data_IF_849546200842
#
_entry.id   IF_849546200842
#
_cell.length_a   1.000
_cell.length_b   1.000
_cell.length_c   1.000
_cell.angle_alpha   90.00
_cell.angle_beta   90.00
_cell.angle_gamma   90.00
#
_symmetry.space_group_name_H-M   'P 1'
#
loop_
_entity.id
_entity.type
_entity.pdbx_description
1 polymer ?
#
# COMPACT_ATOMS: atom_id res chain seq x y z
N UNK A 1 1.02 -16.96 3.97
CA UNK A 1 1.58 -16.93 3.36
C UNK A 1 3.41 -16.22 3.77
N UNK A 2 4.40 -17.58 3.13
CA UNK A 2 5.75 -16.94 3.42
C UNK A 2 6.22 -16.22 1.93
N UNK A 3 6.86 -15.68 2.40
CA UNK A 3 7.87 -14.51 1.09
C UNK A 3 8.44 -15.57 0.06
N UNK A 4 8.36 -15.31 -0.51
CA UNK A 4 9.20 -16.33 -1.68
C UNK A 4 10.61 -15.77 -1.75
N UNK A 5 11.46 -16.68 -1.86
CA UNK A 5 13.43 -17.21 -2.09
C UNK A 5 13.25 -15.52 -3.07
N UNK A 6 12.79 -15.10 -4.02
CA UNK A 6 13.11 -13.79 -5.06
C UNK A 6 12.96 -13.05 -3.99
N UNK A 7 11.60 -12.76 -3.36
CA UNK A 7 11.45 -11.25 -1.65
C UNK A 7 12.68 -11.33 -0.93
N UNK A 8 12.94 -12.51 -0.42
CA UNK A 8 14.33 -12.85 0.29
C UNK A 8 14.77 -12.78 0.08
N UNK A 9 15.65 -12.99 -1.21
CA UNK A 9 17.09 -12.66 -1.67
C UNK A 9 17.06 -11.03 -1.90
N UNK A 10 16.03 -10.20 -2.66
CA UNK A 10 15.42 -8.91 -2.99
C UNK A 10 15.75 -8.02 -1.89
N UNK A 11 15.36 -8.05 -0.55
CA UNK A 11 15.04 -7.54 0.63
C UNK A 11 16.44 -7.61 1.38
N UNK A 12 17.15 -8.99 1.21
CA UNK A 12 19.01 -8.98 1.71
C UNK A 12 19.70 -7.69 1.04
N UNK A 13 19.49 -7.88 -0.07
CA UNK A 13 20.59 -7.37 -1.22
C UNK A 13 20.22 -5.54 -0.51
N UNK A 14 18.82 -5.47 -1.13
CA UNK A 14 18.50 -3.95 -1.08
C UNK A 14 19.14 -3.38 0.64
N UNK A 15 18.76 -4.42 1.62
CA UNK A 15 19.20 -4.03 2.84
C UNK A 15 20.42 -4.00 3.85
N UNK A 16 21.05 -4.67 3.11
CA UNK A 16 22.50 -5.31 3.67
C UNK A 16 23.52 -3.72 3.09
N UNK A 17 23.34 -3.22 1.77
CA UNK A 17 24.43 -1.63 2.00
C UNK A 17 23.58 -0.40 2.35
N UNK A 18 22.42 -0.75 2.97
CA UNK A 18 21.47 0.58 3.28
C UNK A 18 20.75 1.27 2.04
N UNK A 19 20.56 0.70 1.48
CA UNK A 19 20.36 1.72 0.29
C UNK A 19 18.57 1.71 0.47
N UNK A 20 17.94 0.86 0.71
CA UNK A 20 16.26 0.94 1.18
C UNK A 20 16.11 2.02 2.41
N UNK A 21 17.07 2.21 2.87
CA UNK A 21 17.29 2.97 4.56
C UNK A 21 17.35 4.90 4.16
N UNK A 22 18.09 5.09 2.73
CA UNK A 22 18.15 6.30 2.86
C UNK A 22 17.49 7.44 2.85
N UNK A 23 16.03 7.33 2.55
CA UNK A 23 14.81 7.96 2.66
C UNK A 23 13.78 7.12 2.35
N UNK A 24 12.35 7.99 2.38
CA UNK A 24 10.71 7.61 2.12
C UNK A 24 11.03 6.94 0.55
N UNK A 25 11.55 7.71 -0.59
CA UNK A 25 11.64 7.23 -1.60
C UNK A 25 12.16 5.69 -2.00
N UNK A 26 13.66 5.77 -0.88
CA UNK A 26 14.16 4.45 -0.97
C UNK A 26 13.47 3.50 -0.63
N UNK A 27 12.53 3.52 0.70
CA UNK A 27 12.41 2.22 1.66
C UNK A 27 11.25 2.17 0.24
N UNK A 28 9.90 2.84 0.02
CA UNK A 28 8.87 2.60 -1.10
C UNK A 28 9.59 1.78 -2.34
N UNK A 29 10.71 1.86 -2.35
CA UNK A 29 11.09 1.11 -3.75
C UNK A 29 11.86 -0.10 -3.80
N UNK A 30 13.01 0.12 -2.38
CA UNK A 30 13.50 -1.14 -1.88
C UNK A 30 13.00 -2.17 -1.51
N UNK A 31 12.00 -2.02 -0.66
CA UNK A 31 10.86 -2.58 0.44
C UNK A 31 9.86 -2.86 0.30
N UNK A 32 9.21 -2.08 0.18
CA UNK A 32 7.71 -2.06 -0.35
C UNK A 32 7.34 -2.30 -1.35
N UNK A 33 7.82 -1.49 -2.12
CA UNK A 33 7.42 -2.01 -4.11
C UNK A 33 7.70 -3.37 -3.94
N UNK A 34 8.83 -4.28 -3.28
CA UNK A 34 8.75 -5.86 -3.91
C UNK A 34 8.16 -6.60 -2.94
N UNK A 35 7.56 -6.21 -1.71
CA UNK A 35 6.79 -7.05 -0.92
C UNK A 35 5.59 -6.99 -1.71
N UNK A 36 4.93 -5.58 -2.11
CA UNK A 36 3.81 -5.57 -2.96
C UNK A 36 3.64 -6.46 -3.79
N UNK A 37 5.16 -6.35 -4.76
CA UNK A 37 5.02 -7.38 -5.84
C UNK A 37 5.05 -8.94 -5.85
N UNK A 38 5.73 -8.77 -4.63
CA UNK A 38 5.78 -10.36 -4.27
C UNK A 38 4.42 -11.65 -4.04
N UNK A 39 3.14 -10.14 -3.38
CA UNK A 39 2.07 -10.46 -3.06
C UNK A 39 1.40 -10.48 -4.15
N UNK A 40 1.62 -9.97 -4.98
CA UNK A 40 0.75 -9.71 -6.45
C UNK A 40 0.63 -11.34 -6.95
N UNK A 41 2.35 -11.40 -7.34
CA UNK A 41 2.92 -12.82 -7.66
C UNK A 41 2.50 -13.77 -7.12
N UNK A 42 2.57 -13.77 -6.00
CA UNK A 42 1.88 -14.98 -5.23
C UNK A 42 0.18 -15.29 -4.75
N UNK A 43 -0.79 -14.19 -5.61
CA UNK A 43 -2.06 -14.03 -5.78
C UNK A 43 -1.96 -14.46 -7.15
N UNK A 44 -1.64 -14.91 -7.97
CA UNK A 44 -1.76 -15.31 -9.51
C UNK A 44 -1.97 -14.26 -10.10
N UNK A 45 -1.67 -12.73 -10.22
CA UNK A 45 -2.03 -11.66 -10.63
C UNK A 45 -3.53 -11.28 -10.26
N UNK A 46 -4.05 -12.00 -9.66
CA UNK A 46 -5.54 -11.14 -9.36
C UNK A 46 -6.44 -10.06 -8.74
N UNK A 47 -5.33 -9.12 -8.92
CA UNK A 47 -5.41 -7.56 -8.80
C UNK A 47 -4.46 -7.37 -9.42
N UNK A 48 -4.49 -5.35 -9.17
CA UNK A 48 -3.24 -4.96 -10.06
C UNK A 48 -2.33 -4.07 -9.28
N UNK A 49 -1.45 -3.95 -9.33
CA UNK A 49 -0.32 -2.93 -8.34
C UNK A 49 -0.22 -1.78 -9.30
N UNK A 50 -0.19 -0.46 -9.02
CA UNK A 50 -0.12 0.91 -9.49
C UNK A 50 0.95 1.55 -8.70
N UNK A 51 1.71 1.87 -8.83
CA UNK A 51 2.77 3.26 -8.09
C UNK A 51 2.41 4.47 -8.67
N UNK A 52 2.69 5.25 -7.90
CA UNK A 52 2.72 6.92 -7.81
C UNK A 52 1.27 7.27 -8.53
N UNK A 53 0.07 6.57 -8.35
CA UNK A 53 -0.92 6.62 -9.57
C UNK A 53 -1.84 7.56 -8.56
N UNK A 54 -2.79 8.93 -9.43
CA UNK A 54 -3.38 9.65 -8.98
C UNK A 54 -4.60 9.16 -9.07
N UNK A 55 -5.07 9.49 -7.95
CA UNK A 55 -6.81 9.41 -7.41
C UNK A 55 -7.47 10.68 -7.71
N UNK A 56 -8.32 10.63 -8.84
CA UNK A 56 -9.57 12.07 -8.72
C UNK A 56 -10.42 11.54 -8.31
N UNK A 57 -10.60 11.67 -6.63
CA UNK A 57 -11.86 11.62 -5.84
C UNK A 57 -12.97 12.85 -5.87
N UNK A 58 -12.66 13.80 -5.05
CA UNK A 58 -13.71 15.33 -5.52
C UNK A 58 -12.30 16.48 -5.08
N UNK A 59 -11.89 17.14 -6.04
CA UNK A 59 -11.28 18.41 -6.02
C UNK A 59 -11.81 19.47 -5.26
N UNK A 60 -12.87 19.67 -5.13
CA UNK A 60 -13.65 20.95 -4.26
C UNK A 60 -13.44 20.28 -2.64
N UNK A 61 -13.24 18.87 -2.09
CA UNK A 61 -12.81 18.51 -1.18
C UNK A 61 -11.51 18.22 -0.66
N UNK A 62 -10.54 18.72 -1.82
CA UNK A 62 -9.59 18.46 -1.43
C UNK A 62 -9.35 16.77 -1.72
N UNK A 63 -9.59 15.46 -1.76
CA UNK A 63 -9.66 14.38 -2.01
C UNK A 63 -9.05 14.13 -3.72
N UNK A 64 -8.32 14.63 -3.95
CA UNK A 64 -7.64 14.10 -5.16
C UNK A 64 -5.96 14.41 -4.67
N UNK A 65 -5.16 13.73 -5.23
CA UNK A 65 -4.02 13.54 -5.02
C UNK A 65 -3.62 12.31 -5.71
N UNK A 66 -1.59 12.04 -5.62
CA UNK A 66 -1.18 10.96 -5.65
C UNK A 66 -0.96 10.15 -4.70
N UNK A 67 -0.98 8.53 -4.54
CA UNK A 67 -0.52 7.63 -3.77
C UNK A 67 0.23 7.01 -4.23
N UNK A 68 1.05 6.35 -3.13
CA UNK A 68 2.29 5.88 -3.24
C UNK A 68 2.22 4.03 -4.11
N UNK A 69 1.06 3.72 -3.41
CA UNK A 69 0.79 2.65 -4.15
C UNK A 69 -0.84 2.26 -3.69
N UNK A 70 -1.71 2.03 -5.34
CA UNK A 70 -2.70 1.74 -5.52
C UNK A 70 -2.77 0.23 -6.00
N UNK A 71 -4.19 -0.20 -5.60
CA UNK A 71 -4.62 -1.87 -5.63
C UNK A 71 -5.75 -1.56 -6.33
N UNK A 72 -5.92 -2.27 -7.17
CA UNK A 72 -7.37 -2.36 -7.50
C UNK A 72 -7.67 -3.73 -8.45
N UNK A 73 -8.88 -3.97 -8.56
CA UNK A 73 -9.43 -5.38 -8.78
C UNK A 73 -9.46 -5.53 -10.49
N UNK A 74 -9.29 -4.67 -11.23
CA UNK A 74 -9.14 -4.50 -12.78
C UNK A 74 -7.97 -5.33 -13.17
N UNK A 75 -8.23 -5.74 -14.52
CA UNK A 75 -7.14 -6.04 -15.25
C UNK A 75 -6.32 -5.16 -15.00
N UNK A 76 -4.75 -5.49 -14.91
CA UNK A 76 -3.50 -4.65 -15.16
C UNK A 76 -3.27 -3.97 -16.98
N UNK A 77 -3.76 -2.48 -16.29
CA UNK A 77 -3.72 -1.79 -17.90
C UNK A 77 -2.63 -0.30 -17.60
N UNK A 78 -2.66 0.54 -18.62
CA UNK A 78 -1.75 1.53 -18.32
C UNK A 78 -2.50 2.86 -17.48
N UNK A 79 -3.43 2.53 -17.78
CA UNK A 79 -4.56 3.56 -16.83
C UNK A 79 -5.04 2.97 -15.39
N UNK A 80 -5.03 3.82 -14.39
CA UNK A 80 -5.61 3.28 -13.14
C UNK A 80 -6.81 3.05 -13.46
N UNK A 81 -7.49 1.76 -13.68
CA UNK A 81 -8.96 1.34 -13.47
C UNK A 81 -9.76 0.92 -12.03
N UNK A 82 -10.68 0.96 -12.27
CA UNK A 82 -11.60 0.70 -10.85
C UNK A 82 -11.82 -0.49 -10.69
N UNK A 83 -12.04 -1.37 -9.77
CA UNK A 83 -12.28 -0.19 -8.49
C UNK A 83 -11.00 -0.70 -7.99
N UNK A 84 -10.95 0.78 -7.57
CA UNK A 84 -9.80 0.58 -6.13
C UNK A 84 -9.94 -0.24 -4.81
N UNK A 85 -9.44 -1.10 -4.64
CA UNK A 85 -9.75 -1.82 -3.22
C UNK A 85 -8.68 -1.89 -1.81
N UNK A 86 -7.33 -0.94 -2.42
CA UNK A 86 -6.28 -0.85 -1.27
C UNK A 86 -5.96 0.32 -2.17
N UNK A 87 -4.97 0.87 -0.78
CA UNK A 87 -4.04 1.90 -0.88
C UNK A 87 -2.95 1.68 0.26
N UNK A 88 -1.81 2.41 -0.38
CA UNK A 88 -0.56 1.89 0.51
C UNK A 88 0.29 3.26 0.59
N UNK A 89 0.76 3.42 1.58
CA UNK A 89 1.43 4.76 2.05
C UNK A 89 2.19 4.53 2.51
N UNK A 90 3.51 4.92 2.29
CA UNK A 90 5.27 4.78 2.62
C UNK A 90 5.41 5.63 3.23
N UNK A 91 6.15 5.85 4.30
CA UNK A 91 6.63 6.80 5.41
C UNK A 91 8.34 6.09 5.70
N UNK A 92 8.92 7.41 6.00
CA UNK A 92 10.31 6.95 6.27
C UNK A 92 10.49 6.42 7.59
N UNK A 93 9.93 7.34 8.76
CA UNK A 93 10.45 6.57 10.15
C UNK A 93 8.72 7.21 11.15
N UNK A 94 8.30 7.34 10.43
CA UNK A 94 6.88 7.65 11.22
C UNK A 94 5.47 7.76 10.40
N UNK A 95 4.92 6.41 11.01
CA UNK A 95 3.87 5.79 10.50
C UNK A 95 2.70 6.82 10.81
N UNK A 96 2.68 7.32 12.14
CA UNK A 96 1.10 8.17 12.43
C UNK A 96 1.28 9.22 11.65
N UNK A 97 1.80 9.54 11.32
CA UNK A 97 2.00 10.92 10.06
C UNK A 97 1.19 10.52 8.10
N UNK A 98 1.31 9.60 8.63
CA UNK A 98 0.45 8.59 7.17
C UNK A 98 -0.70 8.44 7.53
N UNK A 99 -0.97 8.20 8.52
CA UNK A 99 -2.54 8.09 8.79
C UNK A 99 -3.63 8.61 8.58
N UNK A 100 -3.53 9.99 8.32
CA UNK A 100 -4.12 11.02 7.93
C UNK A 100 -4.28 11.03 6.69
N UNK A 101 -3.31 10.65 6.00
CA UNK A 101 -3.04 11.20 4.29
C UNK A 101 -3.66 9.72 3.89
N UNK A 102 -3.47 8.77 4.87
CA UNK A 102 -4.03 7.52 3.91
C UNK A 102 -5.65 7.44 4.25
N UNK A 103 -6.09 7.88 5.52
CA UNK A 103 -7.46 7.80 5.02
C UNK A 103 -7.84 8.86 4.48
N UNK A 104 -7.62 10.08 4.13
CA UNK A 104 -7.90 11.09 3.00
C UNK A 104 -8.27 10.33 1.75
N UNK A 105 -6.77 9.90 1.20
CA UNK A 105 -7.09 8.70 0.19
C UNK A 105 -7.75 7.75 -0.31
N UNK A 106 -8.32 7.11 1.41
CA UNK A 106 -9.64 6.01 0.96
C UNK A 106 -10.68 6.43 1.01
N UNK A 107 -10.48 7.94 1.32
CA UNK A 107 -12.18 8.49 0.95
C UNK A 107 -12.11 9.30 -0.32
N UNK A 108 -10.93 9.52 -1.05
CA UNK A 108 -10.79 9.77 -2.57
C UNK A 108 -11.12 8.51 -3.38
N UNK A 109 -10.69 7.35 -3.06
CA UNK A 109 -10.56 6.04 -3.92
C UNK A 109 -12.09 5.64 -3.73
N UNK A 110 -12.48 6.10 -2.70
CA UNK A 110 -14.05 5.82 -2.67
C UNK A 110 -14.93 6.44 -3.33
N UNK A 111 -14.40 7.88 -3.68
CA UNK A 111 -15.46 9.14 -4.35
C UNK A 111 -15.28 8.13 -5.90
N UNK A 112 -13.46 8.07 -6.08
CA UNK A 112 -13.28 7.46 -7.52
C UNK A 112 -13.79 6.20 -8.00
N UNK A 113 -14.28 5.02 -7.22
CA UNK A 113 -14.89 4.50 -7.31
C UNK A 113 -16.39 3.78 -7.64
N UNK A 114 -17.34 5.45 -7.14
CA UNK A 114 -18.79 5.73 -6.85
C UNK A 114 -19.14 6.33 -7.84
N UNK A 115 -17.52 6.70 -8.87
CA UNK A 115 -17.98 7.09 -10.30
C UNK A 115 -18.73 6.20 -11.59
N UNK A 116 -18.44 4.46 -11.13
CA UNK A 116 -18.91 3.28 -11.90
C UNK A 116 -19.80 2.93 -11.50
N UNK A 117 -21.17 2.83 -12.60
CA UNK A 117 -22.37 2.16 -12.43
C UNK A 117 -22.19 0.70 -11.69
N UNK A 118 -21.01 0.18 -11.81
CA UNK A 118 -21.11 -1.25 -11.60
C UNK A 118 -19.81 -1.14 -10.47
N UNK A 119 -20.27 -0.10 -9.12
CA UNK A 119 -19.46 -0.35 -7.99
C UNK A 119 -19.71 -1.02 -6.78
N UNK A 120 -19.35 -1.92 -6.16
CA UNK A 120 -19.30 -2.35 -5.08
C UNK A 120 -18.37 -2.98 -4.34
N UNK A 121 -17.54 -2.34 -3.41
CA UNK A 121 -16.62 -2.60 -2.73
C UNK A 121 -17.32 -2.32 -1.49
N UNK A 122 -17.68 -3.07 -1.00
CA UNK A 122 -18.02 -3.30 0.48
C UNK A 122 -16.99 -2.62 1.81
N UNK A 123 -15.71 -3.18 0.99
CA UNK A 123 -14.57 -2.33 2.04
C UNK A 123 -13.75 -1.88 1.64
N UNK A 124 -12.62 -0.83 1.55
CA UNK A 124 -11.89 -0.52 1.36
C UNK A 124 -10.70 -0.36 2.36
N UNK A 125 -9.13 -0.98 1.99
CA UNK A 125 -8.12 -1.12 2.71
C UNK A 125 -6.94 0.25 2.55
N UNK A 126 -6.66 0.20 3.95
CA UNK A 126 -5.39 1.20 3.83
C UNK A 126 -4.33 0.76 4.61
N UNK A 127 -3.09 0.40 4.39
CA UNK A 127 -1.77 0.36 5.08
C UNK A 127 -0.56 1.71 4.66
N UNK A 128 -0.08 1.75 6.13
CA UNK A 128 0.85 2.84 6.32
C UNK A 128 2.01 2.01 6.71
N UNK A 129 3.07 2.34 5.96
CA UNK A 129 4.37 1.48 6.79
C UNK A 129 5.57 2.48 6.45
N UNK A 130 6.45 2.31 7.04
CA UNK A 130 8.19 2.21 7.16
C UNK A 130 9.04 1.52 6.16
N UNK A 131 8.40 0.71 5.10
CA UNK A 131 8.53 -1.11 5.33
C UNK A 131 9.28 -1.82 6.38
N UNK A 132 9.65 -1.69 7.29
CA UNK A 132 9.62 -2.36 8.68
C UNK A 132 8.37 -2.64 9.80
N UNK A 133 7.50 -1.37 9.28
CA UNK A 133 6.36 -1.24 10.23
C UNK A 133 5.58 -1.27 9.32
N UNK A 134 4.00 -1.91 9.72
CA UNK A 134 3.15 -1.95 8.83
C UNK A 134 1.46 -1.24 9.98
N UNK A 135 0.89 -0.03 9.46
CA UNK A 135 -0.41 0.07 10.23
C UNK A 135 -1.43 0.11 9.51
N UNK A 136 -2.96 -0.59 9.68
CA UNK A 136 -4.00 -1.00 8.50
C UNK A 136 -4.76 0.14 9.05
N UNK A 137 -5.05 0.64 8.99
CA UNK A 137 -6.42 1.73 9.21
C UNK A 137 -7.14 1.23 7.52
N UNK A 138 -8.20 1.24 8.41
CA UNK A 138 -9.34 0.58 7.59
C UNK A 138 -10.68 1.39 7.44
N UNK A 139 -10.93 1.88 6.03
CA UNK A 139 -12.33 2.04 5.98
C UNK A 139 -13.30 1.29 5.86
N UNK A 140 -13.93 0.87 6.74
CA UNK A 140 -15.09 0.02 6.62
C UNK A 140 -16.49 0.55 6.20
N UNK A 141 -17.21 -0.08 5.48
CA UNK A 141 -18.57 0.02 5.00
C UNK A 141 -19.08 2.19 5.65
N UNK A 142 -19.89 2.46 4.79
CA UNK A 142 -20.15 3.59 4.69
C UNK A 142 -20.11 5.14 5.82
N UNK A 143 -19.78 4.69 6.98
CA UNK A 143 -19.45 5.80 7.98
C UNK A 143 -18.94 5.68 9.08
N UNK A 144 -17.90 4.44 9.17
CA UNK A 144 -17.16 3.87 10.25
C UNK A 144 -15.69 3.26 9.74
N UNK A 145 -14.58 3.86 10.43
CA UNK A 145 -13.72 3.99 10.77
C UNK A 145 -13.16 2.87 11.43
N UNK A 146 -12.51 1.70 11.21
CA UNK A 146 -11.45 0.90 11.90
C UNK A 146 -10.51 0.75 12.07
N UNK A 147 -9.37 1.00 13.31
CA UNK A 147 -7.85 0.31 13.42
C UNK A 147 -8.00 -0.84 14.00
N UNK A 148 -7.36 -1.79 12.63
CA UNK A 148 -6.61 -2.98 13.50
C UNK A 148 -5.17 -2.79 13.09
N UNK A 149 -4.46 -3.09 14.13
CA UNK A 149 -3.09 -3.31 14.18
C UNK A 149 -2.44 -4.50 13.86
N UNK A 150 -2.00 -4.99 12.30
CA UNK A 150 -2.40 -6.45 12.18
C UNK A 150 -0.47 -6.70 12.02
N UNK A 151 0.25 -7.43 12.83
CA UNK A 151 1.94 -7.18 12.89
C UNK A 151 1.88 -8.80 12.05
N UNK A 152 1.82 -8.30 10.55
CA UNK A 152 1.45 -9.78 9.57
C UNK A 152 2.88 -9.88 9.39
N UNK A 153 3.97 -9.02 9.39
CA UNK A 153 5.54 -8.96 8.72
C UNK A 153 6.34 -8.81 9.22
N UNK A 154 6.08 -8.16 10.96
CA UNK A 154 7.02 -7.84 11.74
C UNK A 154 8.22 -8.80 12.22
N UNK A 155 7.61 -10.19 12.49
CA UNK A 155 8.34 -11.40 12.46
C UNK A 155 9.45 -11.85 11.27
N UNK A 156 8.95 -11.43 10.37
CA UNK A 156 9.90 -11.80 9.56
C UNK A 156 10.79 -10.91 8.88
N UNK A 157 10.50 -9.37 9.09
CA UNK A 157 11.66 -7.71 8.95
C UNK A 157 12.67 -8.34 10.16
N UNK A 158 12.44 -8.47 11.49
CA UNK A 158 12.63 -8.35 12.62
C UNK A 158 14.10 -9.70 12.37
N UNK A 159 14.32 -10.39 11.25
CA UNK A 159 15.15 -11.59 11.53
C UNK A 159 15.95 -10.84 10.72
N UNK A 160 15.93 -10.15 9.75
CA UNK A 160 16.71 -9.56 8.54
C UNK A 160 17.39 -8.28 8.97
N UNK A 161 16.67 -7.75 10.17
CA UNK A 161 17.24 -6.09 10.74
C UNK A 161 18.47 -6.54 11.90
N UNK A 162 19.00 -7.62 12.25
CA UNK A 162 19.80 -7.67 13.24
C UNK A 162 21.19 -8.47 12.85
N UNK A 163 21.38 -8.14 11.95
CA UNK A 163 22.95 -8.56 11.72
C UNK A 163 23.73 -7.39 12.18
N UNK A 164 24.62 -7.90 13.24
CA UNK A 164 25.42 -6.49 13.42
C UNK A 164 26.47 -6.52 12.38
#
# INVERSE_FOLDING_TARGET
MSPSEWLQETLHRNTKRRLAYYNEKSRSEGIVFPILTDLLHQNNFSFSLYSGAIIEGDKHLGLNGECDFVLTKAQQSIELERPVFCIVEAKDNDIELGIPQCIAQLYGARLYNEKSENFSPAVLYGAVTTGTEWNFPMAARKYSLYRRNIVLYSQFIATFGRSK
#
